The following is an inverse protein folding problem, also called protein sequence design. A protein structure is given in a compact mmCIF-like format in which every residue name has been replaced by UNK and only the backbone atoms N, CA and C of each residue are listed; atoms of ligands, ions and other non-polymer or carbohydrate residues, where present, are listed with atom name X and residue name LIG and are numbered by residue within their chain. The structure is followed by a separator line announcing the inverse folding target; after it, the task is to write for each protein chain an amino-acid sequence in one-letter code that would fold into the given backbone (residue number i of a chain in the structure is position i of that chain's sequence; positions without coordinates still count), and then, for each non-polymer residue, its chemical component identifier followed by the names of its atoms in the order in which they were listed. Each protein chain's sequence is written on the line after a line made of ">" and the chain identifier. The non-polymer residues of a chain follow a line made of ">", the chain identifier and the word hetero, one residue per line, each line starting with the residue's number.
data_IF_085023877434
#
_entry.id   IF_085023877434
#
_cell.length_a   1.000
_cell.length_b   1.000
_cell.length_c   1.000
_cell.angle_alpha   90.00
_cell.angle_beta   90.00
_cell.angle_gamma   90.00
#
_symmetry.space_group_name_H-M   'P 1'
#
loop_
_entity.id
_entity.type
_entity.pdbx_description
1 polymer ?
#
# COMPACT_ATOMS: atom_id res chain seq x y z
N UNK A 1 -10.27 13.91 4.07
CA UNK A 1 -10.45 12.40 4.20
C UNK A 1 -10.86 12.30 6.00
N UNK A 2 -12.18 11.52 6.06
CA UNK A 2 -12.35 11.23 7.62
C UNK A 2 -12.74 12.51 8.52
N UNK A 3 -13.35 13.61 7.79
CA UNK A 3 -13.69 14.65 8.81
C UNK A 3 -12.30 15.09 10.02
N UNK A 4 -11.39 15.05 9.32
CA UNK A 4 -10.03 15.86 9.75
C UNK A 4 -9.92 17.33 8.57
N UNK A 5 -10.09 18.37 9.34
CA UNK A 5 -9.53 19.65 9.37
C UNK A 5 -8.24 20.04 9.05
N UNK A 6 -7.63 20.79 8.22
CA UNK A 6 -6.10 21.14 8.32
C UNK A 6 -5.67 22.52 9.05
N UNK A 7 -4.98 22.11 10.66
CA UNK A 7 -5.22 23.33 11.27
C UNK A 7 -5.71 22.93 12.95
N UNK A 8 -6.93 22.63 12.84
CA UNK A 8 -7.97 22.12 13.44
C UNK A 8 -8.10 20.85 14.40
N UNK A 9 -8.26 19.63 13.45
CA UNK A 9 -8.40 18.21 13.80
C UNK A 9 -7.68 17.30 13.04
N UNK A 10 -6.54 16.30 13.60
CA UNK A 10 -6.56 15.27 13.42
C UNK A 10 -7.15 14.05 13.94
N UNK A 11 -7.88 13.78 13.21
CA UNK A 11 -8.60 12.17 13.73
C UNK A 11 -8.04 10.94 13.55
N UNK A 12 -6.19 11.05 13.22
CA UNK A 12 -5.42 9.62 13.75
C UNK A 12 -5.11 10.01 15.21
N UNK A 13 -5.41 8.47 16.14
CA UNK A 13 -4.52 8.03 16.46
C UNK A 13 -3.19 8.43 16.97
N UNK A 14 -2.51 8.39 15.93
CA UNK A 14 -0.61 8.18 15.73
C UNK A 14 -0.35 9.53 14.98
N UNK A 15 0.44 10.44 14.67
CA UNK A 15 1.42 11.14 13.43
C UNK A 15 1.91 10.30 13.10
N UNK A 16 2.13 10.78 11.52
CA UNK A 16 3.47 10.48 10.61
C UNK A 16 3.64 11.18 9.51
N UNK A 17 5.24 11.00 8.92
CA UNK A 17 6.18 12.29 8.73
C UNK A 17 4.95 12.77 7.25
N UNK A 18 4.48 12.30 6.41
CA UNK A 18 3.54 12.48 5.02
C UNK A 18 2.42 13.16 5.77
N UNK A 19 2.49 13.79 6.93
CA UNK A 19 0.84 14.88 7.20
C UNK A 19 1.46 15.87 7.24
N UNK A 20 2.80 16.52 6.74
CA UNK A 20 3.32 17.30 6.87
C UNK A 20 4.47 17.59 6.42
N UNK A 21 5.67 16.15 5.44
CA UNK A 21 6.85 16.19 4.86
C UNK A 21 7.06 15.48 3.98
N UNK A 22 6.13 14.39 4.07
CA UNK A 22 6.75 13.32 3.06
C UNK A 22 6.30 13.66 1.35
N UNK A 23 7.18 13.60 0.81
CA UNK A 23 7.37 13.69 -1.14
C UNK A 23 8.10 12.62 -1.35
N UNK A 24 7.84 11.89 -2.34
CA UNK A 24 8.75 11.18 -2.98
C UNK A 24 8.65 11.30 -4.80
N UNK A 25 9.70 10.77 -5.34
CA UNK A 25 9.40 10.92 -6.88
C UNK A 25 9.57 9.73 -7.37
N UNK A 26 9.28 9.19 -7.90
CA UNK A 26 9.71 7.71 -9.03
C UNK A 26 11.04 7.64 -9.45
N UNK A 27 11.22 6.68 -9.65
CA UNK A 27 12.59 6.62 -9.78
C UNK A 27 12.45 6.07 -11.40
N UNK A 28 11.99 6.78 -12.56
CA UNK A 28 11.94 7.14 -13.74
C UNK A 28 12.71 6.16 -14.44
N UNK A 29 14.03 6.16 -14.32
CA UNK A 29 15.60 5.52 -15.16
C UNK A 29 15.38 4.02 -15.03
N UNK A 30 15.08 3.55 -13.31
CA UNK A 30 15.05 2.45 -12.78
C UNK A 30 13.80 1.37 -12.56
N UNK A 31 12.89 2.06 -13.07
CA UNK A 31 11.18 1.60 -13.35
C UNK A 31 11.54 0.30 -14.27
N UNK A 32 10.80 -0.53 -13.63
CA UNK A 32 10.89 -2.29 -15.12
C UNK A 32 9.14 -1.72 -15.65
N UNK A 33 8.49 -1.04 -15.08
CA UNK A 33 7.10 -0.59 -15.92
C UNK A 33 7.02 0.65 -16.11
N UNK A 34 6.09 1.32 -16.84
CA UNK A 34 5.76 2.55 -17.14
C UNK A 34 5.20 3.32 -15.38
N UNK A 35 5.91 4.68 -15.68
CA UNK A 35 5.57 5.12 -14.56
C UNK A 35 4.13 5.61 -13.84
N UNK A 36 3.48 5.46 -12.70
CA UNK A 36 2.11 5.47 -12.16
C UNK A 36 1.08 6.78 -13.17
N UNK A 37 1.58 7.65 -13.50
CA UNK A 37 1.05 8.81 -13.64
C UNK A 37 0.63 8.36 -15.75
N UNK A 38 1.47 7.65 -16.26
CA UNK A 38 0.94 7.19 -17.79
C UNK A 38 -0.20 6.16 -17.28
N UNK A 39 0.30 5.09 -16.08
CA UNK A 39 -0.78 4.18 -16.17
C UNK A 39 -2.05 5.09 -15.80
N UNK A 40 -2.17 6.09 -14.95
CA UNK A 40 -3.37 6.82 -14.59
C UNK A 40 -3.72 7.66 -15.84
N UNK A 41 -3.29 7.04 -17.43
CA UNK A 41 -4.16 7.78 -18.26
C UNK A 41 -3.29 9.38 -18.70
N UNK A 42 -2.46 9.78 -17.67
CA UNK A 42 -1.63 11.14 -18.43
C UNK A 42 -0.49 11.11 -18.87
N UNK A 43 -0.16 11.98 -19.65
CA UNK A 43 1.20 12.17 -20.89
C UNK A 43 2.25 12.05 -20.32
N UNK A 44 3.27 11.16 -20.67
CA UNK A 44 4.37 10.83 -20.35
C UNK A 44 5.34 12.34 -19.84
N UNK A 45 4.97 13.60 -20.56
CA UNK A 45 5.57 14.99 -20.28
C UNK A 45 4.84 15.64 -19.13
N UNK A 46 3.71 15.15 -18.67
CA UNK A 46 2.68 15.72 -18.13
C UNK A 46 3.58 15.79 -16.75
N UNK A 47 3.38 17.23 -15.94
CA UNK A 47 3.82 17.33 -14.54
C UNK A 47 2.70 17.00 -13.46
N UNK A 48 2.81 15.57 -13.07
CA UNK A 48 1.94 15.12 -11.86
C UNK A 48 1.94 15.03 -10.58
N UNK A 49 1.78 15.39 -9.83
CA UNK A 49 1.47 14.68 -7.95
C UNK A 49 0.59 13.83 -7.86
N UNK A 50 1.02 12.58 -7.24
CA UNK A 50 -0.35 11.86 -6.70
C UNK A 50 -0.23 11.88 -5.22
N UNK A 51 -1.21 12.82 -4.71
CA UNK A 51 -1.77 12.24 -3.03
C UNK A 51 -2.35 11.32 -2.83
N UNK A 52 -1.91 10.61 -1.91
CA UNK A 52 -2.74 9.52 -1.17
C UNK A 52 -2.49 9.78 0.72
N UNK A 53 -3.65 9.74 1.04
CA UNK A 53 -4.46 9.49 2.35
C UNK A 53 -3.24 7.89 2.98
N UNK A 54 -2.38 8.16 3.54
CA UNK A 54 -1.66 6.77 4.07
C UNK A 54 -2.08 7.17 5.46
N UNK A 55 -1.85 5.71 6.51
CA UNK A 55 -1.60 5.87 7.76
C UNK A 55 -0.71 5.36 8.30
N UNK A 56 0.03 5.52 7.30
CA UNK A 56 1.72 5.66 8.04
C UNK A 56 2.54 5.21 6.84
N UNK A 57 3.77 4.66 7.14
CA UNK A 57 5.02 3.83 6.47
C UNK A 57 5.10 2.68 6.97
N UNK A 58 4.83 1.02 6.23
CA UNK A 58 5.95 0.22 6.97
C UNK A 58 6.95 -0.21 6.54
N UNK A 59 7.73 -0.62 6.51
CA UNK A 59 8.80 -0.90 5.79
C UNK A 59 9.10 -2.97 5.56
N UNK A 60 9.12 -3.25 4.20
CA UNK A 60 9.46 -4.05 4.27
C UNK A 60 10.45 -4.89 4.07
N UNK A 61 11.47 -5.60 5.19
CA UNK A 61 12.46 -5.92 4.80
C UNK A 61 12.26 -7.45 3.85
N UNK A 62 12.95 -7.40 2.62
CA UNK A 62 13.62 -8.74 2.49
C UNK A 62 14.68 -8.65 1.72
N UNK A 63 15.93 -9.20 1.95
CA UNK A 63 17.25 -9.49 1.68
C UNK A 63 17.79 -10.65 1.25
N UNK A 64 16.57 -11.81 1.13
CA UNK A 64 16.77 -13.18 1.31
C UNK A 64 16.49 -13.36 -0.13
N UNK A 65 15.38 -12.93 -1.30
CA UNK A 65 14.97 -13.12 -1.92
C UNK A 65 15.61 -13.42 -3.22
N UNK A 66 15.80 -14.36 -3.74
CA UNK A 66 16.80 -14.09 -5.17
C UNK A 66 15.78 -14.10 -6.52
N UNK A 67 14.86 -14.91 -6.41
CA UNK A 67 13.66 -14.40 -7.81
C UNK A 67 12.44 -14.03 -7.30
N UNK A 68 11.97 -13.75 -8.21
CA UNK A 68 10.56 -13.07 -8.23
C UNK A 68 9.55 -13.80 -7.90
N UNK A 69 9.84 -14.80 -7.65
CA UNK A 69 8.57 -15.86 -6.87
C UNK A 69 8.81 -15.77 -5.60
N UNK A 70 9.94 -15.75 -5.00
CA UNK A 70 10.25 -15.47 -3.22
C UNK A 70 10.11 -14.70 -3.17
N UNK A 71 10.56 -13.19 -3.56
CA UNK A 71 9.82 -12.66 -3.39
C UNK A 71 8.41 -11.91 -3.35
N UNK A 72 7.75 -12.07 -4.21
CA UNK A 72 6.03 -11.66 -4.64
C UNK A 72 5.39 -12.65 -3.31
N UNK A 73 5.88 -13.77 -3.11
CA UNK A 73 5.72 -14.54 -1.80
C UNK A 73 5.87 -13.45 -0.95
N UNK A 74 7.24 -13.22 -0.42
CA UNK A 74 7.31 -12.19 0.80
C UNK A 74 6.68 -10.95 0.86
N UNK A 75 6.29 -10.41 -0.78
CA UNK A 75 5.33 -8.73 -0.44
C UNK A 75 3.89 -9.32 0.18
N UNK A 76 3.40 -10.60 -0.58
CA UNK A 76 1.75 -11.26 -0.56
C UNK A 76 2.15 -11.45 1.03
N UNK A 77 2.47 -11.90 1.84
CA UNK A 77 2.35 -12.29 3.01
C UNK A 77 2.39 -10.75 4.13
N UNK A 78 3.36 -10.50 3.74
CA UNK A 78 3.92 -8.96 4.78
C UNK A 78 2.82 -7.78 4.69
N UNK A 79 1.65 -7.88 3.68
CA UNK A 79 0.51 -6.97 3.22
C UNK A 79 -0.31 -7.27 4.03
N UNK A 80 -0.82 -8.92 4.73
CA UNK A 80 -2.06 -9.50 5.29
C UNK A 80 -1.71 -8.86 6.72
N UNK A 81 -1.74 -7.32 6.42
CA UNK A 81 -1.87 -6.90 8.00
C UNK A 81 -3.81 -6.66 8.43
N UNK A 82 -4.13 -8.04 9.41
CA UNK A 82 -5.52 -8.01 9.96
C UNK A 82 -6.09 -6.84 10.33
N UNK A 83 -5.35 -5.86 11.13
CA UNK A 83 -5.71 -4.84 12.04
C UNK A 83 -5.75 -3.60 10.79
N UNK A 84 -5.47 -3.70 9.69
CA UNK A 84 -5.12 -2.63 9.18
C UNK A 84 -6.69 -1.90 8.45
N UNK A 85 -6.41 -0.24 8.28
CA UNK A 85 -7.44 0.29 7.72
C UNK A 85 -8.59 -0.36 6.73
N UNK A 86 -7.56 -1.00 5.87
CA UNK A 86 -7.66 -1.74 4.22
C UNK A 86 -8.82 -2.82 4.98
N UNK A 87 -8.69 -3.45 5.75
CA UNK A 87 -9.98 -4.34 6.62
C UNK A 87 -11.47 -3.82 7.16
N UNK A 88 -11.00 -2.84 7.50
CA UNK A 88 -12.02 -2.06 8.86
C UNK A 88 -12.98 -1.45 7.85
N UNK A 89 -12.45 -0.52 6.98
CA UNK A 89 -13.07 0.22 6.24
C UNK A 89 -13.19 0.85 4.76
N UNK A 90 -12.58 -0.62 4.60
CA UNK A 90 -12.07 -0.31 2.69
C UNK A 90 -10.81 0.48 2.51
N UNK A 91 -9.59 -0.13 1.66
CA UNK A 91 -8.71 0.87 1.58
C UNK A 91 -8.13 0.68 0.30
N UNK A 92 -7.12 1.03 -0.46
CA UNK A 92 -6.38 0.44 -1.27
C UNK A 92 -4.69 0.24 -0.24
N UNK A 93 -3.79 -0.23 -1.29
CA UNK A 93 -2.82 0.15 -0.84
C UNK A 93 -1.68 0.58 -1.38
N UNK A 94 -0.61 1.50 -1.13
CA UNK A 94 0.39 1.87 -1.96
C UNK A 94 1.53 1.07 -1.52
N UNK A 95 2.20 0.50 -2.52
CA UNK A 95 3.45 -0.31 -2.28
C UNK A 95 4.67 0.32 -3.84
N UNK A 96 5.38 0.88 -2.66
CA UNK A 96 6.62 1.26 -3.20
C UNK A 96 7.94 0.33 -3.88
N UNK A 97 8.64 0.21 -4.06
CA UNK A 97 9.54 -1.54 -4.42
C UNK A 97 11.10 -0.37 -4.42
N UNK A 98 11.75 -1.06 -4.32
CA UNK A 98 13.20 -0.59 -4.05
C UNK A 98 13.85 -1.06 -5.59
N UNK A 99 14.53 -0.51 -5.69
CA UNK A 99 15.39 -0.31 -6.88
C UNK A 99 16.31 -1.52 -7.19
N UNK A 100 16.45 -2.81 -5.57
CA UNK A 100 17.16 -3.90 -5.88
C UNK A 100 15.77 -5.10 -6.20
N UNK A 101 15.10 -4.93 -5.47
CA UNK A 101 13.65 -5.60 -5.75
C UNK A 101 13.21 -5.33 -7.25
N UNK A 102 13.13 -4.31 -7.82
CA UNK A 102 12.42 -3.69 -9.22
C UNK A 102 13.28 -4.37 -10.04
N UNK A 103 14.76 -4.88 -9.36
CA UNK A 103 15.71 -5.43 -10.44
C UNK A 103 15.52 -7.12 -10.82
N UNK A 104 15.38 -7.52 -9.83
CA UNK A 104 14.62 -8.75 -9.41
C UNK A 104 13.48 -9.05 -10.36
N UNK A 105 12.30 -8.01 -10.33
CA UNK A 105 11.28 -8.63 -11.00
C UNK A 105 11.82 -8.18 -12.40
N UNK A 106 12.41 -6.92 -12.71
CA UNK A 106 12.89 -6.57 -14.04
C UNK A 106 13.61 -8.11 -14.84
N UNK A 107 14.06 -8.62 -14.36
CA UNK A 107 15.36 -9.92 -14.68
C UNK A 107 14.51 -11.07 -15.07
N UNK A 108 13.56 -11.46 -13.76
CA UNK A 108 12.30 -12.32 -14.67
C UNK A 108 11.10 -11.88 -15.16
N UNK A 109 11.11 -10.77 -15.74
CA UNK A 109 10.61 -10.29 -16.46
C UNK A 109 8.65 -10.82 -16.26
N UNK A 110 9.14 -10.10 -15.06
CA UNK A 110 7.05 -10.03 -14.18
C UNK A 110 6.69 -8.69 -14.57
N UNK A 111 5.48 -8.79 -15.46
CA UNK A 111 4.65 -7.46 -15.52
C UNK A 111 4.08 -6.62 -14.08
N UNK A 112 4.04 -5.50 -14.52
CA UNK A 112 3.19 -4.88 -13.63
C UNK A 112 1.66 -5.30 -13.09
N UNK A 113 0.96 -6.27 -13.71
CA UNK A 113 -0.43 -7.10 -13.69
C UNK A 113 -0.06 -7.96 -13.24
N UNK A 114 1.02 -8.89 -13.80
CA UNK A 114 0.73 -10.21 -12.87
C UNK A 114 1.19 -10.09 -11.37
N UNK A 115 2.42 -8.57 -11.19
CA UNK A 115 2.84 -8.68 -9.56
C UNK A 115 1.27 -8.52 -8.80
N UNK A 116 0.29 -7.45 -9.94
CA UNK A 116 -0.85 -6.95 -8.75
C UNK A 116 -1.68 -8.20 -8.84
N UNK A 117 -2.35 -8.85 -9.76
CA UNK A 117 -3.09 -10.35 -9.70
C UNK A 117 -2.37 -10.74 -8.29
N UNK A 118 -1.28 -11.55 -8.48
CA UNK A 118 -0.60 -12.24 -7.49
C UNK A 118 -0.64 -11.54 -6.18
N UNK A 119 -0.56 -10.53 -5.84
CA UNK A 119 -1.04 -9.66 -4.65
C UNK A 119 -2.32 -10.10 -4.40
N UNK A 120 -3.22 -9.58 -5.39
CA UNK A 120 -4.41 -9.26 -5.28
C UNK A 120 -4.68 -10.81 -4.77
N UNK A 121 -4.25 -11.87 -5.07
CA UNK A 121 -4.99 -13.35 -4.93
C UNK A 121 -4.10 -13.86 -3.84
N UNK A 122 -3.61 -13.11 -3.58
CA UNK A 122 -2.34 -13.91 -2.29
C UNK A 122 -2.42 -13.02 -0.75
N UNK A 123 -2.92 -12.02 -0.86
CA UNK A 123 -3.39 -11.02 0.75
C UNK A 123 -4.36 -11.26 1.35
N UNK A 124 -5.01 -12.40 1.19
CA UNK A 124 -6.63 -12.48 1.67
C UNK A 124 -5.84 -12.88 3.09
N UNK A 125 -6.40 -12.68 4.34
CA UNK A 125 -6.75 -13.14 4.96
C UNK A 125 -8.17 -13.62 5.57
N UNK A 126 -8.06 -15.25 5.62
CA UNK A 126 -9.01 -15.91 5.97
C UNK A 126 -9.97 -15.38 7.16
N UNK A 127 -11.02 -15.50 6.99
CA UNK A 127 -12.36 -15.13 8.10
C UNK A 127 -12.44 -15.44 9.63
N UNK A 128 -11.60 -17.10 9.66
CA UNK A 128 -11.44 -17.76 10.66
C UNK A 128 -10.25 -17.38 11.57
N UNK A 129 -9.37 -16.41 10.85
CA UNK A 129 -8.40 -15.97 11.69
C UNK A 129 -8.47 -14.56 12.21
N UNK A 130 -10.10 -13.82 11.89
CA UNK A 130 -10.58 -12.50 12.78
C UNK A 130 -11.37 -13.32 13.89
N UNK A 131 -11.16 -13.05 15.18
CA UNK A 131 -11.95 -13.25 16.30
C UNK A 131 -13.47 -12.75 15.54
N UNK A 132 -14.00 -13.58 16.44
CA UNK A 132 -15.61 -13.35 16.46
C UNK A 132 -16.27 -11.84 16.68
N UNK A 133 -15.57 -10.89 17.49
CA UNK A 133 -16.03 -9.59 17.73
C UNK A 133 -15.52 -8.96 16.16
N UNK A 134 -15.04 -9.20 15.57
CA UNK A 134 -14.69 -8.67 13.88
C UNK A 134 -15.81 -9.11 13.01
N UNK A 135 -16.44 -10.11 12.88
CA UNK A 135 -17.69 -10.63 12.24
C UNK A 135 -18.69 -10.31 12.82
N UNK A 136 -18.84 -8.90 12.70
CA UNK A 136 -20.61 -8.85 12.48
C UNK A 136 -20.94 -7.78 11.73
N UNK A 137 -22.68 -7.85 11.37
CA UNK A 137 -22.98 -7.38 10.61
C UNK A 137 -23.15 -6.39 10.39
N UNK A 138 -23.17 -5.50 11.67
CA UNK A 138 -23.00 -3.56 11.72
C UNK A 138 -22.23 -3.43 12.54
N UNK A 139 -20.98 -2.20 11.70
CA UNK A 139 -20.16 -1.06 12.22
C UNK A 139 -20.56 -0.54 12.99
N UNK A 140 -20.58 -0.92 14.73
CA UNK A 140 -21.07 0.05 15.47
C UNK A 140 -20.04 1.43 15.23
N UNK A 141 -21.02 2.72 15.11
CA UNK A 141 -20.19 4.01 15.34
C UNK A 141 -19.13 3.77 16.08
N UNK A 142 -17.76 4.23 15.85
CA UNK A 142 -16.54 4.69 17.16
C UNK A 142 -17.54 5.78 18.02
N UNK A 143 -17.56 5.18 19.26
CA UNK A 143 -17.95 6.17 19.99
C UNK A 143 -16.96 7.15 20.68
N UNK A 144 -17.16 8.56 19.93
CA UNK A 144 -16.49 10.05 20.22
C UNK A 144 -16.05 9.53 21.93
N UNK A 145 -14.59 9.82 22.57
CA UNK A 145 -14.43 9.62 23.96
C UNK A 145 -14.86 10.75 24.11
N UNK A 146 -15.64 11.16 25.69
CA UNK A 146 -16.19 11.69 26.54
C UNK A 146 -14.92 12.73 26.69
#
# INVERSE_FOLDING_TARGET
>A
MGGAHPGELDRSTAGQPGKYTFCAAENAAENPWEPLHVERRFREDQSVVTVYGAGGIFDLNDRSSKTATDLMHMLANSLKIMGSNSYLVGGEILLTICPQHAAILKRDKVSKQELKEYLWNNTWNPAEDFPESYCRDEVEPLADPD
#
